data_IF_922504711246
#
_entry.id   IF_922504711246
#
_cell.length_a   1.000
_cell.length_b   1.000
_cell.length_c   1.000
_cell.angle_alpha   90.00
_cell.angle_beta   90.00
_cell.angle_gamma   90.00
#
_symmetry.space_group_name_H-M   'P 1'
#
loop_
_entity.id
_entity.type
_entity.pdbx_description
1 polymer ?
#
# COMPACT_ATOMS: atom_id res chain seq x y z
N UNK A 1 -2.23 13.80 -8.31
CA UNK A 1 -0.91 13.35 -7.75
C UNK A 1 -0.01 14.31 -6.83
N UNK A 2 0.27 13.81 -5.93
CA UNK A 2 0.82 14.64 -4.57
C UNK A 2 2.43 14.03 -5.04
N UNK A 3 2.98 15.02 -5.10
CA UNK A 3 4.41 14.82 -5.47
C UNK A 3 5.51 16.41 -5.14
N UNK A 4 7.01 15.87 -4.16
CA UNK A 4 7.74 17.01 -4.40
C UNK A 4 9.07 16.28 -4.67
N UNK A 5 10.25 16.77 -4.82
CA UNK A 5 10.98 15.77 -4.92
C UNK A 5 11.60 15.56 -3.34
N UNK A 6 11.48 16.50 -2.60
CA UNK A 6 11.72 15.99 -0.81
C UNK A 6 11.10 14.73 -0.24
N UNK A 7 10.41 13.88 -1.00
CA UNK A 7 9.55 12.65 -0.69
C UNK A 7 10.59 12.11 -0.93
N UNK A 8 11.85 11.87 -1.91
CA UNK A 8 12.71 10.92 -1.72
C UNK A 8 14.13 11.19 -0.33
N UNK A 9 13.78 12.46 0.44
CA UNK A 9 14.44 12.57 1.29
C UNK A 9 14.53 11.33 2.64
N UNK A 10 13.39 10.18 2.30
CA UNK A 10 13.26 9.35 3.11
C UNK A 10 13.88 8.24 3.19
N UNK A 11 15.78 8.06 3.62
CA UNK A 11 16.54 7.49 3.01
C UNK A 11 17.11 6.77 4.44
N UNK A 12 17.48 5.54 4.74
CA UNK A 12 17.97 4.68 5.73
C UNK A 12 19.29 4.51 5.71
N UNK A 13 19.82 4.90 4.43
CA UNK A 13 21.15 4.75 3.69
C UNK A 13 21.56 3.93 2.72
N UNK A 14 22.78 3.50 2.12
CA UNK A 14 22.39 3.33 0.99
C UNK A 14 22.61 1.74 0.84
N UNK A 15 22.59 0.76 2.00
CA UNK A 15 22.61 -0.99 2.01
C UNK A 15 21.29 -1.08 2.92
N UNK A 16 20.48 -0.22 2.84
CA UNK A 16 19.02 -0.36 3.32
C UNK A 16 18.08 -0.85 1.84
N UNK A 17 17.33 -1.71 2.32
CA UNK A 17 16.02 -2.54 1.02
C UNK A 17 15.38 -1.33 0.98
N UNK A 18 14.81 -0.08 1.43
CA UNK A 18 14.06 0.66 1.39
C UNK A 18 14.55 1.57 0.80
N UNK A 19 15.37 2.28 -0.90
CA UNK A 19 15.74 2.57 -1.25
C UNK A 19 15.46 3.99 -1.97
N UNK A 20 15.23 5.33 -1.66
CA UNK A 20 14.66 6.36 -2.57
C UNK A 20 14.50 6.42 -3.79
N UNK A 21 15.59 5.44 -4.56
CA UNK A 21 16.14 5.63 -6.20
C UNK A 21 14.90 4.88 -6.39
N UNK A 22 13.83 4.39 -5.86
CA UNK A 22 12.89 3.24 -6.87
C UNK A 22 11.68 4.55 -7.29
N UNK A 23 11.63 5.40 -6.03
CA UNK A 23 10.95 6.58 -6.54
C UNK A 23 11.22 7.40 -7.31
N UNK A 24 12.39 7.85 -7.77
CA UNK A 24 13.27 8.58 -8.51
C UNK A 24 12.67 8.09 -9.65
N UNK A 25 13.03 6.44 -9.97
CA UNK A 25 13.30 5.83 -11.38
C UNK A 25 11.58 5.72 -11.77
N UNK A 26 10.13 5.63 -10.85
CA UNK A 26 9.08 5.50 -11.13
C UNK A 26 8.90 6.99 -11.59
N UNK A 27 9.27 8.29 -10.59
CA UNK A 27 8.89 9.69 -11.29
C UNK A 27 9.28 9.25 -13.05
N UNK A 28 10.71 8.74 -13.10
CA UNK A 28 11.18 9.26 -14.15
C UNK A 28 10.67 8.42 -15.70
N UNK A 29 10.33 7.03 -15.16
CA UNK A 29 9.66 6.35 -16.04
C UNK A 29 8.19 6.93 -16.60
N UNK A 30 7.34 6.95 -15.58
CA UNK A 30 6.08 8.25 -15.76
C UNK A 30 6.29 8.95 -16.56
N UNK A 31 6.86 9.99 -16.38
CA UNK A 31 7.41 11.19 -17.19
C UNK A 31 7.61 11.31 -18.90
N UNK A 32 8.52 9.79 -18.59
CA UNK A 32 9.05 9.35 -20.27
C UNK A 32 7.80 8.96 -20.94
N UNK A 33 6.66 8.08 -20.31
CA UNK A 33 5.43 7.45 -21.05
C UNK A 33 4.58 8.35 -20.88
N UNK A 34 5.05 9.89 -20.73
CA UNK A 34 3.40 10.63 -20.95
C UNK A 34 2.24 10.74 -19.64
N UNK A 35 2.66 9.92 -19.01
CA UNK A 35 1.76 9.31 -17.51
C UNK A 35 1.01 10.95 -16.71
N UNK A 36 2.89 10.80 -16.28
CA UNK A 36 2.07 12.44 -15.57
C UNK A 36 1.63 13.21 -16.27
N UNK A 37 1.77 13.66 -17.44
CA UNK A 37 0.80 14.57 -18.60
C UNK A 37 -0.59 14.80 -18.33
N UNK A 38 -1.21 13.35 -17.64
CA UNK A 38 -2.46 13.28 -17.52
C UNK A 38 -3.13 13.19 -15.78
N UNK A 39 -1.49 13.77 -15.02
CA UNK A 39 -1.89 13.65 -13.85
C UNK A 39 -2.10 15.42 -13.29
N UNK A 40 -2.74 15.83 -12.42
CA UNK A 40 -2.25 17.91 -12.06
C UNK A 40 -1.31 16.90 -10.81
N UNK A 41 0.03 17.83 -10.56
CA UNK A 41 0.96 17.74 -9.79
C UNK A 41 0.63 18.73 -8.21
N UNK A 42 0.06 17.99 -6.94
CA UNK A 42 0.41 19.34 -6.46
C UNK A 42 1.39 18.59 -5.16
N UNK A 43 2.16 20.28 -4.86
CA UNK A 43 2.77 19.97 -3.41
C UNK A 43 2.16 19.56 -2.37
N UNK A 44 3.30 19.10 -1.37
CA UNK A 44 2.30 19.37 -0.30
C UNK A 44 3.06 19.50 1.52
N UNK A 45 2.90 20.08 2.12
CA UNK A 45 3.95 20.11 3.41
C UNK A 45 3.84 19.28 4.64
N UNK A 46 5.00 19.07 4.97
CA UNK A 46 4.87 18.65 6.12
C UNK A 46 3.57 18.21 7.20
N UNK A 47 3.27 17.12 7.84
CA UNK A 47 2.26 17.05 8.31
C UNK A 47 2.47 18.06 9.85
N UNK A 48 1.83 18.38 10.54
CA UNK A 48 1.69 19.19 11.70
C UNK A 48 1.68 17.99 12.73
N UNK A 49 2.39 18.69 14.08
CA UNK A 49 2.52 17.72 15.44
C UNK A 49 1.24 17.12 15.80
N UNK A 50 0.03 18.12 15.63
CA UNK A 50 -1.43 18.00 15.62
C UNK A 50 -1.86 17.39 15.02
N UNK A 51 -1.50 16.78 13.64
CA UNK A 51 -2.14 16.12 12.67
C UNK A 51 -1.68 14.45 12.66
N UNK A 52 -0.21 14.73 13.28
CA UNK A 52 0.35 13.15 13.47
C UNK A 52 -0.19 12.65 14.50
N UNK A 53 -0.65 13.53 15.79
CA UNK A 53 -1.17 13.19 17.23
C UNK A 53 -2.80 12.61 16.84
N UNK A 54 -3.10 12.56 15.81
CA UNK A 54 -4.40 12.02 15.15
C UNK A 54 -4.34 10.47 15.48
N UNK A 55 -2.76 10.01 15.26
CA UNK A 55 -3.13 8.12 15.44
C UNK A 55 -1.26 7.71 16.47
N UNK A 56 -0.85 8.51 16.49
CA UNK A 56 0.72 8.56 17.23
C UNK A 56 0.76 9.37 18.05
N UNK A 57 1.09 8.57 19.72
CA UNK A 57 1.22 9.54 20.76
C UNK A 57 2.39 10.54 20.63
N UNK A 58 2.15 11.85 21.21
CA UNK A 58 3.38 12.85 21.66
C UNK A 58 4.21 12.10 22.09
N UNK A 59 4.56 11.49 22.90
CA UNK A 59 5.63 10.83 23.78
C UNK A 59 6.64 10.47 22.75
N UNK A 60 5.77 9.36 21.41
CA UNK A 60 6.48 8.87 20.43
C UNK A 60 6.88 9.70 19.25
N UNK A 61 6.00 11.23 18.86
CA UNK A 61 5.99 12.19 18.41
C UNK A 61 7.70 12.51 18.67
N UNK A 62 7.56 13.57 20.10
CA UNK A 62 9.19 13.53 20.40
C UNK A 62 10.15 12.98 20.75
N UNK A 63 9.75 11.53 20.52
CA UNK A 63 11.15 10.13 19.95
C UNK A 63 11.71 11.00 18.97
N UNK A 64 10.52 10.40 18.01
CA UNK A 64 11.62 10.77 16.65
C UNK A 64 12.07 11.72 16.37
N UNK A 65 11.49 13.14 16.46
CA UNK A 65 12.31 14.44 16.70
C UNK A 65 13.89 14.29 17.65
N UNK A 66 13.66 14.23 18.83
CA UNK A 66 15.19 13.95 19.36
C UNK A 66 15.58 13.10 18.25
N UNK A 67 15.39 11.96 17.84
CA UNK A 67 16.20 11.08 16.94
C UNK A 67 16.80 11.94 15.56
N UNK A 68 15.80 12.52 15.13
CA UNK A 68 16.25 13.47 13.77
C UNK A 68 16.97 14.46 14.36
N UNK A 69 17.25 15.21 15.58
CA UNK A 69 18.08 15.98 15.70
C UNK A 69 19.63 15.63 15.66
N UNK A 70 20.08 14.66 15.97
CA UNK A 70 21.17 14.28 16.50
C UNK A 70 21.93 12.74 15.84
N UNK A 71 20.43 12.25 15.63
CA UNK A 71 20.43 11.03 14.84
C UNK A 71 20.94 10.07 15.76
N UNK A 72 20.83 10.31 17.21
CA UNK A 72 21.23 8.99 17.74
C UNK A 72 20.18 7.86 18.66
N UNK A 73 20.12 6.44 18.06
CA UNK A 73 19.10 5.85 18.36
C UNK A 73 17.99 5.97 19.88
N UNK A 74 17.03 5.61 19.84
CA UNK A 74 15.90 5.46 20.34
C UNK A 74 14.93 4.48 20.62
N UNK A 75 15.93 2.95 20.50
CA UNK A 75 15.16 1.63 20.87
C UNK A 75 13.79 1.59 21.41
N UNK A 76 13.40 2.30 22.73
CA UNK A 76 12.40 1.97 22.71
C UNK A 76 11.21 2.70 21.67
N UNK A 77 11.59 3.61 20.98
CA UNK A 77 10.39 4.21 20.14
C UNK A 77 10.68 3.33 18.86
N UNK A 78 11.25 2.07 18.57
CA UNK A 78 11.42 1.64 17.70
C UNK A 78 12.78 2.05 16.38
N UNK A 79 13.17 3.46 16.90
CA UNK A 79 14.79 3.70 15.92
C UNK A 79 15.99 3.51 16.39
N UNK A 80 16.86 3.53 15.32
CA UNK A 80 17.69 2.48 15.22
C UNK A 80 18.27 0.91 15.21
N UNK A 81 17.25 0.16 15.29
CA UNK A 81 17.06 -0.99 14.61
C UNK A 81 17.81 -1.23 13.18
N UNK A 82 17.68 -2.18 12.74
CA UNK A 82 18.36 -2.65 11.33
C UNK A 82 17.05 -2.22 10.32
N UNK A 83 16.37 -2.66 10.75
CA UNK A 83 14.73 -2.25 9.92
C UNK A 83 14.45 -0.36 10.00
N UNK A 84 14.54 0.09 11.16
CA UNK A 84 14.48 1.46 11.55
C UNK A 84 15.72 2.06 12.01
N UNK A 85 16.42 2.07 10.96
CA UNK A 85 18.22 2.96 11.27
C UNK A 85 17.73 4.43 11.38
N UNK A 86 18.21 4.83 12.68
CA UNK A 86 18.45 6.45 12.97
C UNK A 86 19.31 7.32 12.14
N UNK A 87 18.61 8.00 11.48
CA UNK A 87 19.15 9.18 10.83
C UNK A 87 18.48 10.54 11.06
N UNK A 88 19.15 11.61 10.83
CA UNK A 88 19.64 12.99 11.46
C UNK A 88 18.56 13.57 10.09
N UNK A 89 17.39 13.85 10.31
CA UNK A 89 16.22 14.43 9.63
C UNK A 89 15.07 13.25 9.14
N UNK A 90 14.66 12.12 9.86
CA UNK A 90 13.92 11.29 10.13
C UNK A 90 12.58 11.69 9.95
N UNK A 91 12.35 12.75 11.15
CA UNK A 91 10.99 13.69 11.61
C UNK A 91 10.69 13.91 10.15
N UNK A 92 11.48 15.25 9.63
CA UNK A 92 11.12 15.93 8.84
C UNK A 92 10.62 15.33 7.21
N UNK A 93 11.68 13.65 7.09
CA UNK A 93 11.03 13.29 6.18
C UNK A 93 10.30 12.69 6.11
N UNK A 94 9.78 11.63 7.17
CA UNK A 94 8.63 10.89 7.73
C UNK A 94 7.28 11.85 7.76
N UNK A 95 7.53 12.65 7.85
CA UNK A 95 6.14 14.10 8.31
C UNK A 95 5.81 14.44 6.94
N UNK A 96 6.70 14.73 6.10
CA UNK A 96 6.75 15.00 4.70
C UNK A 96 5.52 14.03 4.01
N UNK A 97 6.02 13.17 3.43
CA UNK A 97 5.61 11.53 3.37
C UNK A 97 4.03 11.58 4.05
N UNK A 98 4.16 11.65 5.40
CA UNK A 98 2.68 11.53 6.16
C UNK A 98 1.84 13.15 5.86
N UNK A 99 2.17 14.26 5.20
CA UNK A 99 1.63 15.52 4.61
C UNK A 99 1.18 14.99 3.99
N UNK A 100 1.41 14.31 2.56
CA UNK A 100 1.49 14.40 1.49
C UNK A 100 0.24 13.29 1.28
N UNK A 101 -0.02 12.47 2.26
CA UNK A 101 -1.09 10.97 1.76
C UNK A 101 -2.32 12.13 2.53
N UNK A 102 -2.16 12.76 3.47
CA UNK A 102 -2.98 14.12 4.27
C UNK A 102 -3.32 14.87 2.90
N UNK A 103 -3.07 15.33 2.39
CA UNK A 103 -2.72 16.66 0.96
C UNK A 103 -3.90 15.52 -0.76
N UNK A 104 -3.41 14.01 -0.53
CA UNK A 104 -4.64 13.27 -1.28
C UNK A 104 -6.05 13.13 -0.30
N UNK A 105 -5.52 13.20 1.09
CA UNK A 105 -7.24 13.28 1.31
C UNK A 105 -7.79 14.03 1.40
N UNK A 106 -6.82 15.37 1.47
CA UNK A 106 -8.21 16.92 1.46
C UNK A 106 -8.32 16.74 -0.03
N UNK A 107 -7.42 16.86 -0.79
CA UNK A 107 -8.09 16.85 -2.48
C UNK A 107 -9.50 15.82 -2.83
N UNK A 108 -8.94 14.44 -2.23
CA UNK A 108 -10.39 14.07 -2.98
C UNK A 108 -11.34 14.30 -1.76
N UNK A 109 -11.51 14.58 -0.77
CA UNK A 109 -12.86 14.91 0.39
C UNK A 109 -13.22 16.02 0.22
N UNK A 110 -12.18 17.01 -0.33
CA UNK A 110 -13.16 18.67 -0.79
C UNK A 110 -13.56 18.79 -1.99
N UNK A 111 -13.23 18.18 -3.21
CA UNK A 111 -13.87 17.26 -3.75
C UNK A 111 -13.25 18.39 -5.18
N UNK A 112 -11.63 18.43 -4.85
CA UNK A 112 -10.77 18.79 -6.14
C UNK A 112 -9.70 17.90 -7.03
N UNK A 113 -9.98 16.65 -6.39
CA UNK A 113 -9.74 15.56 -7.30
C UNK A 113 -10.92 14.47 -6.82
N UNK A 114 -11.40 13.53 -8.20
CA UNK A 114 -12.24 12.43 -7.71
C UNK A 114 -10.61 10.81 -7.25
N UNK A 115 -9.91 10.74 -7.60
CA UNK A 115 -8.69 9.95 -7.24
C UNK A 115 -7.15 11.05 -6.80
N UNK A 116 -6.84 10.52 -5.66
CA UNK A 116 -5.18 11.11 -5.32
C UNK A 116 -4.46 10.07 -5.19
N UNK A 117 -2.99 10.27 -5.64
CA UNK A 117 -2.29 8.86 -5.14
C UNK A 117 -0.97 9.75 -4.25
N UNK A 118 -0.45 9.11 -3.46
CA UNK A 118 0.93 9.27 -3.32
C UNK A 118 1.63 8.01 -3.30
N UNK A 119 3.16 7.73 -4.34
CA UNK A 119 3.97 6.53 -4.26
C UNK A 119 4.52 6.59 -3.04
N UNK A 120 4.97 7.70 -2.63
CA UNK A 120 6.22 7.89 -1.45
C UNK A 120 5.50 7.36 -0.14
N UNK A 121 4.26 7.09 -0.61
CA UNK A 121 2.99 6.74 1.35
C UNK A 121 3.09 5.47 1.24
N UNK A 122 2.33 4.66 1.94
CA UNK A 122 1.97 3.47 2.38
C UNK A 122 2.53 2.78 3.28
N UNK A 123 3.42 3.53 4.39
CA UNK A 123 4.21 3.08 5.30
C UNK A 123 2.98 2.49 6.75
N UNK A 124 2.48 1.73 6.28
CA UNK A 124 1.66 1.00 7.01
C UNK A 124 1.95 0.16 8.24
N UNK A 125 3.28 -0.01 8.42
CA UNK A 125 4.15 -0.91 9.66
C UNK A 125 4.13 0.42 11.00
N UNK A 126 4.11 1.45 11.14
CA UNK A 126 4.39 2.48 11.94
C UNK A 126 2.94 2.39 13.08
N UNK A 127 3.36 2.16 13.91
CA UNK A 127 2.80 1.71 15.24
C UNK A 127 1.84 2.94 15.80
N UNK A 128 1.41 3.44 16.65
CA UNK A 128 0.84 4.22 17.58
C UNK A 128 2.24 4.60 18.24
N UNK A 129 2.73 3.97 18.52
CA UNK A 129 4.05 4.50 19.70
C UNK A 129 5.58 3.67 19.33
N UNK A 130 5.64 3.37 18.28
CA UNK A 130 6.87 2.70 17.90
C UNK A 130 6.90 2.59 16.36
N UNK A 131 8.45 3.18 15.74
CA UNK A 131 8.43 2.76 14.44
C UNK A 131 8.93 0.84 13.77
N UNK A 132 8.27 0.78 13.11
CA UNK A 132 8.27 -0.83 12.48
C UNK A 132 8.76 -1.06 10.98
N UNK A 133 8.94 -2.20 10.69
CA UNK A 133 8.75 -2.75 9.18
C UNK A 133 9.01 -0.78 8.61
N UNK A 134 10.44 -0.01 8.50
CA UNK A 134 10.85 0.55 7.73
C UNK A 134 9.77 1.59 7.94
N UNK A 135 8.94 1.91 8.82
CA UNK A 135 7.82 2.90 8.73
C UNK A 135 8.02 3.66 10.00
N UNK A 136 7.88 5.11 10.03
CA UNK A 136 8.26 5.62 11.47
C UNK A 136 6.42 6.25 11.59
N UNK A 137 6.17 6.99 10.85
CA UNK A 137 5.01 7.80 11.03
C UNK A 137 3.89 6.97 9.87
N UNK A 138 2.33 6.61 10.42
CA UNK A 138 1.79 5.78 9.68
C UNK A 138 0.73 6.32 8.58
N UNK A 139 1.15 7.22 7.09
CA UNK A 139 0.66 7.82 6.48
C UNK A 139 -0.76 7.05 5.90
N UNK A 140 -0.72 6.29 5.96
CA UNK A 140 -2.49 6.00 5.41
C UNK A 140 -3.29 6.12 6.83
N UNK A 141 -2.59 5.55 8.00
CA UNK A 141 -3.61 5.70 9.36
C UNK A 141 -4.03 7.06 9.20
N UNK A 142 -3.20 7.58 9.17
CA UNK A 142 -3.18 9.60 9.50
C UNK A 142 -4.05 10.13 8.45
N UNK A 143 -4.41 9.41 7.04
CA UNK A 143 -4.83 10.12 6.09
C UNK A 143 -6.54 9.66 6.23
N UNK A 144 -6.89 8.16 7.01
CA UNK A 144 -7.90 7.73 7.58
C UNK A 144 -8.85 8.55 8.77
N UNK A 145 -7.69 8.59 9.67
CA UNK A 145 -7.96 9.62 11.08
C UNK A 145 -8.51 10.58 10.70
N UNK A 146 -7.93 11.98 9.49
CA UNK A 146 -8.61 12.91 9.24
C UNK A 146 -9.64 13.05 8.75
N UNK A 147 -9.99 11.98 7.59
CA UNK A 147 -11.25 11.47 6.97
C UNK A 147 -12.41 11.82 8.23
N UNK A 148 -12.12 10.83 9.07
CA UNK A 148 -13.01 10.33 9.73
C UNK A 148 -13.31 12.22 10.86
N UNK A 149 -11.72 12.60 11.34
CA UNK A 149 -12.51 13.96 12.03
C UNK A 149 -13.14 14.67 11.15
N UNK A 150 -12.87 14.96 9.62
CA UNK A 150 -14.14 15.84 8.54
C UNK A 150 -15.56 15.01 8.73
N UNK A 151 -16.04 14.22 9.67
CA UNK A 151 -17.14 13.86 9.57
C UNK A 151 -17.09 12.36 8.39
N UNK A 152 -16.32 11.95 7.87
CA UNK A 152 -16.72 10.66 6.59
C UNK A 152 -17.17 9.37 8.15
N UNK A 153 -17.95 8.71 7.62
CA UNK A 153 -19.15 7.81 8.79
C UNK A 153 -18.26 6.30 8.62
N UNK A 154 -17.51 6.16 6.95
CA UNK A 154 -17.17 4.72 6.69
C UNK A 154 -15.62 4.67 6.03
N UNK A 155 -14.56 4.19 5.99
CA UNK A 155 -13.25 4.46 5.24
C UNK A 155 -13.13 2.73 5.23
N UNK A 156 -13.29 2.53 3.84
CA UNK A 156 -12.35 1.22 3.79
C UNK A 156 -10.88 1.24 2.91
N UNK A 157 -9.82 0.29 4.20
CA UNK A 157 -8.54 0.19 3.56
C UNK A 157 -8.50 -0.94 3.12
N UNK A 158 -8.38 -1.20 2.10
CA UNK A 158 -7.23 -2.00 1.28
C UNK A 158 -5.99 -2.47 0.68
N UNK A 159 -5.13 -3.47 1.41
CA UNK A 159 -3.90 -3.23 1.55
C UNK A 159 -3.15 -4.39 0.24
N UNK A 160 -3.05 -4.69 -0.59
CA UNK A 160 -2.73 -5.51 -1.55
C UNK A 160 -0.73 -5.93 -1.33
N UNK A 161 -0.13 -4.84 -0.63
CA UNK A 161 1.44 -5.48 0.12
C UNK A 161 1.35 -7.00 0.61
N UNK A 162 2.48 -7.10 0.32
CA UNK A 162 2.74 -8.43 0.70
C UNK A 162 2.87 -9.12 2.23
N UNK A 163 3.08 -7.92 3.24
CA UNK A 163 3.51 -8.05 4.15
C UNK A 163 1.86 -7.05 5.30
N UNK A 164 1.46 -8.19 6.00
CA UNK A 164 0.19 -7.23 6.71
C UNK A 164 0.38 -6.12 7.14
N UNK A 165 -0.93 -5.02 6.91
CA UNK A 165 -0.73 -4.29 7.06
C UNK A 165 -1.27 -3.46 8.65
N UNK A 166 -0.15 -4.56 9.50
CA UNK A 166 -0.54 -4.64 10.88
C UNK A 166 -0.90 -3.00 11.84
N UNK A 167 -0.06 -1.64 11.39
CA UNK A 167 0.13 -0.40 11.96
C UNK A 167 -1.83 -0.24 11.67
N UNK A 168 -1.85 -0.59 10.59
CA UNK A 168 -3.57 0.59 10.00
C UNK A 168 -4.18 -0.53 10.94
N UNK A 169 -4.12 -1.48 11.21
CA UNK A 169 -4.90 -2.61 11.71
C UNK A 169 -5.23 -2.42 13.15
N UNK A 170 -4.25 -2.21 13.99
CA UNK A 170 -3.90 -1.80 15.04
C UNK A 170 -4.70 -0.41 15.57
N UNK A 171 -4.31 0.32 14.67
CA UNK A 171 -4.59 2.13 15.46
C UNK A 171 -6.30 1.91 15.20
N UNK A 172 -7.29 1.33 13.81
CA UNK A 172 -8.23 1.36 13.79
C UNK A 172 -9.28 -0.29 14.49
N UNK A 173 -8.47 -0.95 15.03
CA UNK A 173 -8.75 -2.55 15.32
C UNK A 173 -10.20 -2.34 15.96
N UNK A 174 -10.78 -1.41 16.90
CA UNK A 174 -11.56 -1.19 17.86
C UNK A 174 -12.66 0.31 17.22
N UNK A 175 -12.29 0.34 16.04
CA UNK A 175 -13.32 1.58 15.27
C UNK A 175 -14.18 0.89 13.87
N UNK A 176 -15.61 0.48 14.34
CA UNK A 176 -16.21 -0.14 13.19
C UNK A 176 -16.68 0.77 11.90
N UNK A 177 -15.88 1.83 12.01
CA UNK A 177 -16.16 2.96 10.61
C UNK A 177 -15.19 2.74 9.39
N UNK A 178 -14.34 2.28 10.14
CA UNK A 178 -12.94 1.83 8.97
C UNK A 178 -12.99 -0.12 8.98
N UNK A 179 -12.92 -0.16 7.81
CA UNK A 179 -12.84 -1.99 7.52
C UNK A 179 -11.34 -1.62 6.87
N UNK A 180 -10.74 -2.29 7.26
CA UNK A 180 -9.33 -2.84 6.87
C UNK A 180 -9.10 -4.37 6.43
N UNK A 181 -8.58 -4.13 5.27
CA UNK A 181 -8.53 -5.79 4.25
C UNK A 181 -7.24 -5.52 3.69
N UNK A 182 -6.47 -6.90 3.97
CA UNK A 182 -4.62 -6.99 4.11
C UNK A 182 -5.08 -8.23 3.10
N UNK A 183 -4.40 -8.36 1.94
CA UNK A 183 -3.83 -9.40 1.10
C UNK A 183 -2.63 -9.58 1.53
N UNK A 184 -2.08 -10.83 2.09
CA UNK A 184 -0.84 -10.73 2.71
C UNK A 184 0.09 -12.18 3.02
N UNK A 185 1.02 -12.83 2.48
CA UNK A 185 1.55 -14.24 2.99
C UNK A 185 1.57 -14.20 4.24
N UNK A 186 1.32 -15.59 4.44
CA UNK A 186 0.59 -16.24 5.56
C UNK A 186 1.80 -15.49 6.85
N UNK A 187 1.48 -15.19 8.11
CA UNK A 187 2.05 -14.72 8.96
C UNK A 187 2.46 -15.51 10.32
N UNK A 188 3.06 -16.86 8.93
CA UNK A 188 3.56 -17.88 9.36
C UNK A 188 5.10 -18.24 9.22
N UNK A 189 5.38 -17.01 8.08
CA UNK A 189 6.42 -17.19 7.04
C UNK A 189 6.88 -16.16 6.98
N UNK A 190 6.21 -15.13 7.35
CA UNK A 190 6.79 -13.67 6.94
C UNK A 190 6.28 -12.72 8.05
N UNK A 191 7.02 -11.46 8.29
CA UNK A 191 6.80 -10.79 9.24
C UNK A 191 5.35 -9.79 8.69
N UNK A 192 4.56 -8.78 9.78
CA UNK A 192 5.17 -8.92 10.80
C UNK A 192 5.03 -9.92 12.23
N UNK A 193 4.20 -11.81 11.22
CA UNK A 193 3.44 -12.26 11.82
C UNK A 193 2.35 -12.48 12.72
N UNK A 194 1.62 -11.37 12.33
CA UNK A 194 0.27 -10.66 12.75
C UNK A 194 -0.80 -11.38 11.42
N UNK A 195 -1.60 -10.85 11.65
CA UNK A 195 -2.52 -10.85 10.40
C UNK A 195 -3.58 -12.13 9.95
N UNK A 196 -3.44 -12.83 11.18
CA UNK A 196 -4.48 -14.53 11.18
C UNK A 196 -6.00 -14.11 10.60
N UNK A 197 -7.05 -14.98 10.05
CA UNK A 197 -7.86 -15.12 9.67
C UNK A 197 -8.98 -14.35 10.42
N UNK A 198 -8.50 -14.93 12.12
CA UNK A 198 -9.50 -14.79 13.28
C UNK A 198 -8.77 -13.80 13.89
N UNK A 199 -7.94 -12.45 13.75
CA UNK A 199 -8.45 -11.17 14.06
C UNK A 199 -9.11 -10.11 13.21
N UNK A 200 -10.44 -9.99 13.74
CA UNK A 200 -11.65 -9.52 12.88
C UNK A 200 -12.01 -8.64 13.55
N UNK A 201 -11.17 -7.63 14.48
CA UNK A 201 -11.79 -6.58 14.80
C UNK A 201 -13.13 -6.38 15.33
N UNK A 202 -13.72 -5.09 15.74
CA UNK A 202 -14.48 -4.55 16.23
C UNK A 202 -16.11 -4.86 14.99
N UNK A 203 -16.85 -5.58 15.25
CA UNK A 203 -18.09 -5.96 14.42
C UNK A 203 -17.35 -6.78 12.90
N UNK A 204 -16.42 -7.32 13.12
CA UNK A 204 -15.43 -7.56 11.84
C UNK A 204 -14.82 -6.68 11.14
N UNK A 205 -14.47 -5.70 11.16
CA UNK A 205 -13.89 -4.75 10.44
C UNK A 205 -12.10 -4.80 10.26
N UNK A 206 -11.58 -6.07 11.32
CA UNK A 206 -10.33 -6.12 10.12
C UNK A 206 -10.75 -7.69 9.55
N UNK A 207 -10.04 -7.83 8.47
CA UNK A 207 -10.32 -8.35 7.40
C UNK A 207 -8.84 -9.06 6.81
N UNK A 208 -8.31 -10.32 6.95
CA UNK A 208 -7.25 -10.88 6.80
C UNK A 208 -6.91 -12.02 6.06
N UNK A 209 -6.02 -11.88 4.66
CA UNK A 209 -6.34 -12.94 3.69
C UNK A 209 -4.86 -13.46 4.14
N UNK A 210 -4.56 -14.46 4.55
CA UNK A 210 -3.10 -15.30 5.00
C UNK A 210 -2.91 -16.03 3.69
N UNK A 211 -2.42 -15.62 2.53
CA UNK A 211 -2.01 -16.74 2.09
C UNK A 211 -0.53 -17.25 1.95
N UNK A 212 -0.70 -18.47 1.56
CA UNK A 212 0.34 -19.44 1.52
C UNK A 212 2.05 -18.73 0.24
N UNK A 213 3.12 -19.09 0.93
CA UNK A 213 3.61 -18.84 0.14
C UNK A 213 3.87 -19.42 -1.03
N UNK A 214 4.66 -18.91 -2.29
CA UNK A 214 4.50 -19.08 -3.73
C UNK A 214 3.15 -18.68 -3.97
N UNK A 215 2.23 -18.48 -4.11
CA UNK A 215 0.96 -17.48 -4.49
C UNK A 215 1.40 -16.99 -5.55
N UNK A 216 1.23 -17.28 -6.46
CA UNK A 216 0.74 -16.48 -8.24
C UNK A 216 0.02 -15.48 -8.58
N UNK A 217 -0.01 -15.07 -9.86
CA UNK A 217 -1.55 -13.84 -9.96
C UNK A 217 -2.88 -15.15 -9.88
N UNK A 218 -2.81 -15.79 -10.56
CA UNK A 218 -4.50 -16.87 -10.07
C UNK A 218 -4.63 -17.21 -8.90
N UNK A 219 -3.75 -17.55 -8.18
CA UNK A 219 -4.12 -17.70 -6.53
C UNK A 219 -4.84 -16.39 -6.03
N UNK A 220 -3.92 -15.27 -6.20
CA UNK A 220 -3.91 -13.88 -5.78
C UNK A 220 -5.14 -13.57 -6.03
N UNK A 221 -5.45 -13.42 -7.36
CA UNK A 221 -6.73 -12.92 -7.86
C UNK A 221 -7.86 -13.13 -7.56
N UNK A 222 -7.77 -14.84 -7.65
CA UNK A 222 -8.85 -15.71 -7.28
C UNK A 222 -9.56 -15.15 -5.65
N UNK A 223 -8.09 -15.46 -4.30
CA UNK A 223 -8.35 -14.67 -2.88
C UNK A 223 -9.11 -13.01 -3.27
N UNK A 224 -8.36 -12.21 -3.69
CA UNK A 224 -8.93 -10.82 -4.03
C UNK A 224 -10.29 -11.09 -4.34
N UNK A 225 -10.56 -11.35 -5.03
CA UNK A 225 -12.20 -11.30 -5.63
C UNK A 225 -13.25 -11.80 -4.97
N UNK A 226 -12.86 -13.37 -3.96
CA UNK A 226 -13.09 -13.91 -3.39
C UNK A 226 -14.03 -13.35 -2.13
N UNK A 227 -13.25 -11.70 -1.60
CA UNK A 227 -13.01 -11.61 -0.21
C UNK A 227 -13.45 -9.86 -0.80
N UNK A 228 -12.40 -9.31 -1.22
CA UNK A 228 -12.36 -7.51 -0.91
C UNK A 228 -14.17 -7.05 -1.93
N UNK A 229 -14.64 -7.90 -3.25
CA UNK A 229 -15.66 -7.01 -3.59
C UNK A 229 -16.90 -7.24 -2.85
N UNK A 230 -17.31 -8.34 -2.08
CA UNK A 230 -18.24 -8.91 -1.48
C UNK A 230 -18.14 -7.85 0.04
N UNK A 231 -17.36 -7.39 0.34
CA UNK A 231 -17.11 -6.38 1.85
C UNK A 231 -17.23 -5.51 1.77
N UNK A 232 -16.77 -4.35 0.52
CA UNK A 232 -16.74 -3.69 -0.28
C UNK A 232 -18.52 -3.21 -0.27
N UNK A 233 -18.87 -4.13 -0.99
CA UNK A 233 -20.55 -3.56 -1.63
C UNK A 233 -21.11 -3.81 -0.26
N UNK A 234 -21.22 -4.25 0.77
CA UNK A 234 -21.98 -4.62 1.51
C UNK A 234 -21.34 -3.52 3.11
N UNK A 235 -20.20 -3.11 2.88
CA UNK A 235 -19.90 -2.04 3.66
C UNK A 235 -19.94 -0.76 3.54
N UNK A 236 -19.96 -0.74 2.08
CA UNK A 236 -20.43 0.39 1.36
C UNK A 236 -19.97 2.17 2.03
N UNK A 237 -18.26 1.72 1.82
CA UNK A 237 -17.24 3.61 1.81
C UNK A 237 -18.14 4.47 1.88
N UNK A 238 -17.63 5.44 2.49
CA UNK A 238 -17.68 6.52 1.65
C UNK A 238 -16.52 7.16 0.97
N UNK A 239 -15.19 6.72 0.57
CA UNK A 239 -13.89 6.58 0.42
C UNK A 239 -13.33 5.83 0.49
N UNK A 240 -12.36 5.12 -0.49
CA UNK A 240 -11.85 3.83 -0.40
C UNK A 240 -9.84 4.66 -0.49
N UNK A 241 -9.47 4.00 0.86
CA UNK A 241 -7.58 3.98 0.71
C UNK A 241 -7.48 3.00 0.53
N UNK A 242 -6.41 2.90 -0.16
CA UNK A 242 -5.67 1.61 -0.63
C UNK A 242 -4.27 2.05 -0.41
N UNK A 243 -3.26 0.63 -0.23
CA UNK A 243 -1.76 0.81 -0.13
C UNK A 243 -1.65 -0.21 -0.99
N UNK A 244 -0.25 0.13 -2.23
CA UNK A 244 -0.03 -0.82 -3.50
C UNK A 244 1.69 -1.22 -3.27
N UNK A 245 1.70 -1.82 -1.96
CA UNK A 245 3.27 -1.99 -2.08
C UNK A 245 3.30 -3.73 -2.83
N UNK A 246 4.47 -2.72 -4.04
CA UNK A 246 4.84 -4.33 -5.17
C UNK A 246 5.92 -5.64 -5.01
N UNK A 247 6.28 -5.24 -3.57
CA UNK A 247 6.99 -6.82 -2.96
C UNK A 247 6.30 -8.02 -3.04
N UNK A 248 4.75 -7.91 -3.44
CA UNK A 248 3.97 -9.81 -3.86
C UNK A 248 4.81 -10.22 -5.11
N UNK A 249 5.57 -9.63 -5.60
CA UNK A 249 6.27 -9.72 -7.08
C UNK A 249 7.36 -10.91 -6.70
N UNK A 250 7.24 -11.67 -8.22
CA UNK A 250 8.15 -13.28 -7.54
C UNK A 250 9.78 -12.62 -7.59
N UNK A 251 10.34 -11.06 -8.21
CA UNK A 251 11.70 -10.63 -7.95
C UNK A 251 11.75 -10.17 -6.38
N UNK A 252 10.71 -9.76 -5.76
CA UNK A 252 10.81 -9.02 -4.55
C UNK A 252 12.02 -10.48 -3.26
N UNK A 253 12.85 -9.54 -2.98
CA UNK A 253 13.95 -10.09 -2.47
C UNK A 253 13.88 -10.71 -0.81
N UNK A 254 12.16 -9.91 -0.14
CA UNK A 254 12.14 -9.85 1.12
C UNK A 254 10.57 -10.51 1.27
N UNK A 255 10.21 -11.19 0.13
CA UNK A 255 8.68 -12.05 0.65
C UNK A 255 9.17 -13.40 -0.41
N UNK A 256 7.77 -14.30 -0.49
CA UNK A 256 8.26 -15.16 -1.27
C UNK A 256 6.58 -15.59 -1.97
N UNK A 257 5.82 -14.52 -1.92
CA UNK A 257 4.51 -14.62 -3.43
C UNK A 257 5.27 -14.64 -4.57
N UNK A 258 5.10 -14.56 -5.56
CA UNK A 258 4.99 -15.16 -7.14
C UNK A 258 3.72 -14.17 -8.04
N UNK A 259 3.81 -13.09 -7.33
CA UNK A 259 2.87 -12.38 -8.59
C UNK A 259 3.85 -11.61 -9.35
N UNK A 260 3.11 -11.15 -11.22
CA UNK A 260 4.06 -10.36 -11.75
C UNK A 260 3.44 -9.05 -11.64
N UNK A 261 4.00 -7.82 -12.29
CA UNK A 261 3.04 -7.01 -13.12
C UNK A 261 1.86 -6.74 -12.96
N UNK A 262 1.85 -8.13 -14.39
CA UNK A 262 0.66 -7.75 -14.71
C UNK A 262 -0.79 -8.73 -13.73
N UNK A 263 0.13 -8.93 -12.89
CA UNK A 263 -1.25 -9.98 -11.73
C UNK A 263 -1.44 -8.35 -10.55
N UNK A 264 -0.20 -7.55 -10.61
CA UNK A 264 -0.62 -5.98 -9.69
C UNK A 264 -1.26 -5.36 -10.40
N UNK A 265 -1.02 -4.99 -11.79
CA UNK A 265 -1.77 -4.00 -12.80
C UNK A 265 -3.26 -4.58 -12.53
N UNK A 266 -3.78 -5.98 -12.55
CA UNK A 266 -5.17 -6.37 -12.45
C UNK A 266 -5.66 -6.22 -11.54
N UNK A 267 -4.82 -5.91 -10.10
CA UNK A 267 -5.74 -5.34 -8.58
C UNK A 267 -5.64 -4.16 -8.97
N UNK A 268 -5.06 -3.41 -9.40
CA UNK A 268 -5.01 -2.08 -9.38
C UNK A 268 -6.58 -1.38 -10.53
N UNK A 269 -6.29 -1.96 -11.60
CA UNK A 269 -7.58 -1.94 -12.31
C UNK A 269 -9.01 -2.22 -11.58
N UNK A 270 -8.80 -3.56 -10.65
CA UNK A 270 -10.64 -3.82 -10.09
C UNK A 270 -10.43 -2.85 -9.02
N UNK A 271 -9.41 -2.25 -7.83
CA UNK A 271 -9.61 -1.24 -6.91
C UNK A 271 -10.53 -0.02 -7.36
N UNK A 272 -9.13 0.29 -8.82
CA UNK A 272 -9.92 1.55 -9.30
C UNK A 272 -11.88 1.11 -9.34
N UNK A 273 -12.44 0.77 -10.06
CA UNK A 273 -13.56 0.07 -10.63
C UNK A 273 -14.42 0.15 -9.69
N UNK A 274 -13.91 -0.90 -7.94
CA UNK A 274 -14.39 -1.00 -7.11
C UNK A 274 -14.60 0.58 -6.24
N UNK A 275 -13.56 1.25 -6.23
CA UNK A 275 -13.67 3.02 -6.10
C UNK A 275 -15.24 3.30 -6.43
N UNK A 276 -15.22 3.34 -7.88
CA UNK A 276 -16.44 3.52 -8.41
C UNK A 276 -17.60 3.23 -7.94
N UNK A 277 -17.67 1.47 -7.73
CA UNK A 277 -19.09 1.20 -7.40
C UNK A 277 -19.29 1.14 -6.55
N UNK A 278 -18.74 1.64 -5.30
CA UNK A 278 -18.67 1.19 -3.65
C UNK A 278 -18.17 2.67 -3.33
N UNK A 279 -17.99 3.39 -3.70
CA UNK A 279 -17.37 4.67 -2.89
C UNK A 279 -17.63 6.16 -3.82
N UNK A 280 -18.47 6.09 -4.65
CA UNK A 280 -18.87 7.17 -5.67
C UNK A 280 -17.61 8.00 -6.06
N UNK A 281 -16.60 6.42 -6.32
CA UNK A 281 -15.45 7.16 -7.40
C UNK A 281 -14.11 7.48 -6.11
N UNK A 282 -14.41 8.11 -4.94
CA UNK A 282 -13.21 8.77 -3.99
C UNK A 282 -12.43 7.93 -3.75
N UNK A 283 -11.34 8.14 -4.38
CA UNK A 283 -9.94 7.12 -4.02
C UNK A 283 -8.65 7.44 -3.71
N UNK A 284 -8.54 7.14 -2.89
CA UNK A 284 -6.70 7.69 -1.86
C UNK A 284 -5.64 6.13 -2.72
N UNK A 285 -4.66 6.33 -3.24
CA UNK A 285 -3.72 5.00 -3.31
C UNK A 285 -2.58 5.51 -2.46
N UNK A 286 -2.24 4.80 -2.12
CA UNK A 286 -0.17 5.36 -1.95
C UNK A 286 0.67 3.66 -2.77
N UNK A 287 1.53 4.14 -2.38
CA UNK A 287 2.50 2.97 -2.70
C UNK A 287 2.51 2.27 -1.27
N UNK A 288 4.11 1.85 -1.41
CA UNK A 288 4.06 0.80 0.11
C UNK A 288 4.89 0.12 0.15
N UNK A 289 5.53 -1.47 0.22
CA UNK A 289 6.88 -2.51 -0.20
C UNK A 289 7.11 -2.45 -1.53
N UNK A 290 8.28 -2.94 -1.50
CA UNK A 290 8.58 -3.16 -2.93
C UNK A 290 10.02 -2.79 -3.24
N UNK A 291 11.39 -3.83 -3.18
CA UNK A 291 12.40 -4.11 -2.91
C UNK A 291 13.16 -4.21 -3.97
N UNK A 292 12.52 -4.81 -5.12
CA UNK A 292 12.99 -5.21 -6.64
C UNK A 292 12.99 -3.85 -7.34
N UNK A 293 14.33 -2.96 -6.88
CA UNK A 293 14.28 -1.50 -7.11
C UNK A 293 13.96 -0.78 -8.72
N UNK A 294 14.50 -1.87 -9.56
CA UNK A 294 14.35 -1.51 -11.27
C UNK A 294 13.56 -2.34 -11.88
N UNK A 295 13.24 -3.63 -11.73
CA UNK A 295 12.39 -4.39 -12.66
C UNK A 295 11.20 -4.31 -12.49
N UNK A 296 10.69 -4.05 -10.98
CA UNK A 296 9.20 -4.23 -10.27
C UNK A 296 9.07 -2.53 -9.84
N UNK A 297 9.25 -2.40 -9.05
CA UNK A 297 8.47 -0.69 -8.57
C UNK A 297 8.44 0.35 -9.63
N UNK A 298 9.41 0.67 -10.53
CA UNK A 298 9.07 1.61 -11.46
C UNK A 298 7.84 1.26 -12.76
N UNK A 299 7.49 -0.11 -13.03
CA UNK A 299 6.63 -0.44 -13.18
C UNK A 299 5.44 -0.40 -12.71
N UNK A 300 5.08 -1.26 -11.69
CA UNK A 300 3.87 -1.30 -10.70
C UNK A 300 3.65 0.23 -10.66
N UNK A 301 4.37 0.91 -9.74
CA UNK A 301 3.92 2.23 -9.70
C UNK A 301 3.84 2.96 -10.62
N UNK A 302 3.92 3.03 -12.23
CA UNK A 302 4.06 3.65 -13.21
C UNK A 302 2.41 3.33 -13.58
N UNK A 303 2.37 2.01 -13.50
CA UNK A 303 0.82 1.28 -13.94
C UNK A 303 -0.33 1.80 -12.63
N UNK A 304 0.11 2.15 -11.79
CA UNK A 304 -0.53 2.22 -10.53
C UNK A 304 -1.08 4.10 -10.95
N UNK A 305 -0.51 4.74 -10.83
CA UNK A 305 -0.33 6.65 -11.44
C UNK A 305 -1.37 6.51 -12.73
N UNK A 306 -1.28 5.55 -13.37
CA UNK A 306 -2.20 5.24 -14.84
C UNK A 306 -3.54 5.02 -14.63
N UNK A 307 -3.41 4.09 -13.99
CA UNK A 307 -4.51 3.69 -13.01
C UNK A 307 -5.55 4.72 -12.72
N UNK A 308 -5.03 5.84 -11.77
CA UNK A 308 -5.42 6.70 -10.49
C UNK A 308 -5.74 7.61 -11.98
N UNK A 309 -5.30 7.82 -12.58
CA UNK A 309 -5.65 8.90 -14.03
C UNK A 309 -6.80 8.40 -14.83
N UNK A 310 -6.94 7.72 -14.77
CA UNK A 310 -8.18 6.80 -15.72
C UNK A 310 -7.73 6.68 -17.04
N UNK A 311 -6.08 6.95 -17.25
CA UNK A 311 -5.38 6.34 -18.78
C UNK A 311 -4.49 5.55 -18.54
N UNK A 312 -4.67 3.98 -18.42
CA UNK A 312 -3.74 3.17 -18.20
C UNK A 312 -3.11 2.70 -19.45
N UNK A 313 -1.45 2.47 -18.74
CA UNK A 313 -0.66 2.08 -19.95
C UNK A 313 -0.98 0.79 -20.52
N UNK A 314 -0.94 0.61 -21.82
CA UNK A 314 -1.15 -0.83 -22.33
C UNK A 314 0.14 -1.65 -21.47
N UNK A 315 0.01 -2.52 -21.25
CA UNK A 315 1.44 -3.10 -20.73
C UNK A 315 2.17 -3.43 -21.63
N UNK A 316 2.05 -4.11 -23.14
CA UNK A 316 3.16 -4.37 -24.38
C UNK A 316 3.66 -2.94 -24.72
N UNK A 317 3.55 -1.54 -23.66
CA UNK A 317 4.43 -0.41 -24.23
C UNK A 317 5.62 -0.92 -23.83
N UNK A 318 6.93 -0.78 -24.68
CA UNK A 318 8.21 -0.41 -24.43
C UNK A 318 8.38 0.24 -23.40
N UNK A 319 9.57 0.39 -22.50
CA UNK A 319 9.90 0.90 -21.56
C UNK A 319 11.42 1.99 -22.79
N UNK A 320 11.19 3.60 -22.27
CA UNK A 320 11.52 4.54 -23.21
C UNK A 320 13.19 4.29 -22.99
N UNK A 321 13.89 4.56 -24.42
CA UNK A 321 15.24 4.68 -23.77
C UNK A 321 15.86 5.02 -23.22
N UNK A 322 15.19 6.03 -22.77
CA UNK A 322 15.82 7.85 -22.24
C UNK A 322 16.34 6.97 -20.89
N UNK A 323 14.59 6.51 -20.09
CA UNK A 323 14.97 5.57 -19.39
C UNK A 323 15.31 4.91 -18.98
N UNK A 324 15.54 3.93 -19.65
CA UNK A 324 16.73 2.53 -19.91
C UNK A 324 17.94 3.12 -19.70
N UNK A 325 18.60 4.25 -19.88
CA UNK A 325 19.73 4.61 -19.61
C UNK A 325 19.93 5.42 -18.25
N UNK A 326 18.95 6.21 -17.92
CA UNK A 326 19.04 6.61 -16.56
C UNK A 326 19.35 5.78 -16.08
N UNK A 327 18.18 4.26 -15.78
CA UNK A 327 18.67 3.59 -14.96
C UNK A 327 19.85 2.95 -14.21
N UNK A 328 20.53 2.52 -15.70
CA UNK A 328 21.99 2.02 -16.35
C UNK A 328 23.15 3.25 -15.48
N UNK A 329 23.01 4.13 -15.93
CA UNK A 329 24.04 5.82 -15.14
C UNK A 329 23.46 5.56 -13.59
N UNK A 330 22.02 5.81 -13.06
CA UNK A 330 21.40 5.72 -11.44
C UNK A 330 22.30 4.20 -10.67
N UNK A 331 22.08 3.13 -11.28
CA UNK A 331 22.23 2.06 -10.30
C UNK A 331 22.92 0.84 -11.21
N UNK A 332 23.33 1.16 -11.98
CA UNK A 332 24.52 -0.03 -12.79
C UNK A 332 23.99 -1.34 -13.62
N UNK A 333 22.39 -1.16 -13.34
CA UNK A 333 21.66 -2.63 -13.34
C UNK A 333 20.83 -2.57 -14.79
N UNK A 334 20.45 -3.67 -15.27
CA UNK A 334 19.68 -3.76 -16.19
C UNK A 334 18.01 -3.38 -16.79
N UNK A 335 17.86 -2.08 -17.01
CA UNK A 335 16.17 -2.01 -16.90
C UNK A 335 15.28 -3.04 -18.08
N UNK A 336 14.17 -3.26 -17.47
CA UNK A 336 12.98 -4.36 -18.26
C UNK A 336 12.86 -3.49 -19.50
N UNK A 337 12.44 -4.21 -20.37
CA UNK A 337 12.38 -3.67 -22.15
C UNK A 337 10.81 -3.22 -22.01
N UNK A 338 9.69 -3.41 -21.00
CA UNK A 338 8.33 -3.77 -21.42
C UNK A 338 7.92 -3.54 -19.82
N UNK A 339 6.50 -2.98 -19.99
CA UNK A 339 6.06 -2.36 -18.83
C UNK A 339 5.16 -3.75 -18.29
N UNK A 340 4.89 -5.25 -19.05
CA UNK A 340 4.73 -6.38 -18.59
C UNK A 340 5.98 -7.53 -18.32
N UNK A 341 5.73 -8.19 -17.64
CA UNK A 341 6.51 -9.68 -17.57
C UNK A 341 5.58 -10.83 -18.12
N UNK A 342 4.76 -10.03 -19.92
CA UNK A 342 3.65 -10.76 -20.20
C UNK A 342 3.33 -12.22 -19.89
N UNK A 343 2.45 -11.93 -18.28
CA UNK A 343 1.86 -12.60 -17.94
C UNK A 343 0.21 -12.34 -18.36
N UNK A 344 -0.47 -13.48 -18.88
CA UNK A 344 -1.68 -13.38 -18.38
C UNK A 344 -2.60 -13.74 -17.28
N UNK A 345 -3.31 -12.45 -16.40
CA UNK A 345 -3.64 -12.58 -14.96
C UNK A 345 -4.83 -13.06 -14.77
N UNK A 346 -5.07 -14.58 -15.31
CA UNK A 346 -6.41 -15.01 -15.58
C UNK A 346 -6.58 -16.02 -14.00
N UNK A 347 -7.70 -15.95 -13.85
CA UNK A 347 -8.29 -16.80 -12.17
C UNK A 347 -9.68 -17.43 -12.60
N UNK A 348 -9.94 -18.33 -12.06
CA UNK A 348 -11.26 -19.34 -11.92
C UNK A 348 -11.62 -18.76 -10.38
N UNK A 349 -13.27 -18.01 -10.79
CA UNK A 349 -13.72 -17.32 -9.68
C UNK A 349 -13.86 -18.36 -8.36
N UNK A 350 -14.19 -17.86 -7.25
CA UNK A 350 -14.87 -19.18 -6.62
C UNK A 350 -16.36 -19.39 -6.28
N UNK A 351 -17.15 -18.76 -7.34
CA UNK A 351 -18.36 -19.36 -7.59
C UNK A 351 -18.52 -20.35 -8.48
N UNK A 352 -16.99 -20.91 -8.95
CA UNK A 352 -16.65 -21.92 -10.06
C UNK A 352 -16.43 -23.27 -8.92
N UNK A 353 -16.47 -23.25 -7.60
CA UNK A 353 -16.57 -23.81 -6.79
C UNK A 353 -15.27 -23.74 -6.13
N UNK A 354 -15.03 -24.54 -4.88
CA UNK A 354 -14.37 -24.46 -3.48
C UNK A 354 -13.61 -25.76 -3.23
N UNK A 355 -12.25 -25.98 -3.19
CA UNK A 355 -11.70 -26.78 -3.21
C UNK A 355 -10.74 -26.75 -2.39
N UNK A 356 -11.11 -28.21 -1.05
CA UNK A 356 -10.75 -28.18 0.02
C UNK A 356 -9.41 -28.83 -0.20
N UNK A 357 -8.51 -28.97 -0.82
CA UNK A 357 -7.42 -29.50 -1.22
C UNK A 357 -6.19 -28.18 -1.72
N UNK A 358 -6.85 -27.27 -2.14
CA UNK A 358 -6.04 -26.30 -2.45
C UNK A 358 -5.79 -25.45 -1.54
N UNK A 359 -4.61 -24.76 -0.61
CA UNK A 359 -4.34 -24.44 0.10
C UNK A 359 -4.69 -22.61 0.01
N UNK A 360 -4.77 -21.88 -1.34
CA UNK A 360 -5.48 -20.91 -1.45
C UNK A 360 -7.13 -20.96 -1.11
N UNK A 361 -7.67 -21.66 -1.57
CA UNK A 361 -8.92 -21.70 -1.42
C UNK A 361 -9.36 -22.28 0.40
N UNK A 362 -8.21 -22.85 0.69
CA UNK A 362 -8.56 -23.06 2.22
C UNK A 362 -8.44 -21.59 3.15
N UNK A 363 -7.33 -20.81 2.48
CA UNK A 363 -7.06 -18.99 2.99
C UNK A 363 -8.12 -18.57 2.94
N UNK A 364 -8.74 -18.34 1.81
CA UNK A 364 -9.94 -17.57 1.39
C UNK A 364 -11.58 -18.12 2.40
N UNK A 365 -11.63 -19.34 2.47
CA UNK A 365 -12.44 -19.71 3.32
C UNK A 365 -12.73 -19.27 5.03
N UNK A 366 -10.89 -19.78 5.59
CA UNK A 366 -10.45 -19.68 6.62
C UNK A 366 -11.24 -17.65 6.99
N UNK A 367 -10.74 -16.83 5.90
CA UNK A 367 -11.50 -15.55 5.95
C UNK A 367 -13.07 -15.59 5.82
N UNK A 368 -13.59 -16.05 4.81
CA UNK A 368 -14.93 -15.69 5.01
C UNK A 368 -15.48 -16.62 5.97
N UNK A 369 -15.71 -17.20 6.58
CA UNK A 369 -15.61 -18.10 7.62
C UNK A 369 -15.85 -17.37 9.06
N UNK A 370 -14.76 -16.77 9.02
CA UNK A 370 -14.46 -15.60 10.29
C UNK A 370 -15.18 -14.52 10.03
N UNK A 371 -15.31 -13.62 9.06
CA UNK A 371 -15.77 -12.20 8.95
C UNK A 371 -16.92 -12.19 8.11
N UNK A 372 -17.41 -12.95 7.18
CA UNK A 372 -18.66 -12.56 6.33
C UNK A 372 -19.83 -12.42 7.30
N UNK A 373 -19.42 -13.32 8.12
CA UNK A 373 -21.32 -13.90 8.84
C UNK A 373 -21.66 -12.50 9.61
N UNK A 374 -20.00 -11.87 10.22
CA UNK A 374 -20.18 -10.72 10.74
C UNK A 374 -20.68 -9.57 10.03
N UNK A 375 -21.02 -9.14 8.97
CA UNK A 375 -21.60 -8.44 7.79
C UNK A 375 -22.54 -8.98 7.25
N UNK A 376 -23.04 -9.95 7.71
CA UNK A 376 -24.36 -10.38 6.75
C UNK A 376 -24.29 -11.44 5.31
N UNK A 377 -23.18 -11.68 5.37
CA UNK A 377 -22.69 -12.36 3.90
C UNK A 377 -22.64 -13.71 4.12
N UNK A 378 -22.85 -14.57 3.09
CA UNK A 378 -22.58 -16.01 3.19
C UNK A 378 -21.12 -16.51 2.80
N UNK A 379 -20.50 -17.32 3.84
CA UNK A 379 -19.52 -17.46 3.67
C UNK A 379 -19.06 -18.54 2.67
N UNK A 380 -20.23 -19.26 2.29
CA UNK A 380 -20.17 -20.51 1.10
C UNK A 380 -20.06 -19.85 0.11
N UNK A 381 -19.28 -20.63 -1.18
CA UNK A 381 -18.88 -20.03 -2.52
C UNK A 381 -20.72 -19.75 -3.35
#
# INVERSE_FOLDING_TARGET
MIWDDALTSYNFGPSHPLAPVRVELTMALARELGVLDKVELSGCGPASDDELSMVHSRSYIEAVKRVSADGRPDLSAGLGTTDNPAFAGVHEASALIAGASLAAARAVWEGAAEHAVNVAGGLHHAMPATASGFCVYNDPALAIAWLLRQGVSRVAYVDVDVHHGDGVQTIFYDDPRVLTISLHESPRTLFPGTGFPEETGAEGTAVNVALPAGTGDSGWLRAFHAVVPPLLHEFRPEILVTQHGCDSHALDPLANLMLSVDGQRAAYAALHRLAHETAGGRWIATGGGGYELVQVVPRAWTHLIAEVAGHPVDPATPTSQGWRRFVRERTGETPPLTMTDGRNPEFRDLSGGYDPADPIDRAVMATRNAVFPLHGLDPLP
#
